data_IF_965040521331
#
_entry.id   IF_965040521331
#
_cell.length_a   1.000
_cell.length_b   1.000
_cell.length_c   1.000
_cell.angle_alpha   90.00
_cell.angle_beta   90.00
_cell.angle_gamma   90.00
#
_symmetry.space_group_name_H-M   'P 1'
#
loop_
_entity.id
_entity.type
_entity.pdbx_description
1 polymer ?
#
# COMPACT_ATOMS: atom_id res chain seq x y z
N UNK A 1 -13.56 -37.54 36.11
CA UNK A 1 -14.01 -36.02 35.72
C UNK A 1 -13.60 -34.86 34.62
N UNK A 2 -12.31 -34.43 35.15
CA UNK A 2 -11.92 -33.45 34.34
C UNK A 2 -11.03 -33.78 32.79
N UNK A 3 -11.51 -35.04 31.88
CA UNK A 3 -10.91 -35.57 30.63
C UNK A 3 -11.73 -34.56 29.75
N UNK A 4 -13.08 -34.91 29.66
CA UNK A 4 -13.59 -33.92 28.70
C UNK A 4 -13.79 -32.24 28.70
N UNK A 5 -13.11 -31.57 30.24
CA UNK A 5 -12.79 -30.57 29.81
C UNK A 5 -11.80 -30.04 28.56
N UNK A 6 -10.96 -30.74 29.38
CA UNK A 6 -9.54 -30.82 28.34
C UNK A 6 -9.93 -30.82 26.91
N UNK A 7 -10.50 -32.86 26.50
CA UNK A 7 -11.01 -32.38 25.01
C UNK A 7 -12.04 -31.36 24.75
N UNK A 8 -12.85 -30.52 24.63
CA UNK A 8 -13.27 -29.34 24.66
C UNK A 8 -12.61 -28.35 24.43
N UNK A 9 -11.53 -27.66 25.33
CA UNK A 9 -10.57 -26.73 25.35
C UNK A 9 -9.88 -27.08 24.06
N UNK A 10 -8.96 -28.43 23.58
CA UNK A 10 -8.43 -29.03 22.52
C UNK A 10 -9.22 -28.64 20.90
N UNK A 11 -10.67 -28.83 21.26
CA UNK A 11 -10.98 -29.04 19.95
C UNK A 11 -11.54 -27.36 19.61
N UNK A 12 -11.41 -26.50 20.71
CA UNK A 12 -11.70 -25.02 20.28
C UNK A 12 -10.54 -24.63 19.94
N UNK A 13 -9.62 -24.82 20.33
CA UNK A 13 -8.16 -24.46 19.76
C UNK A 13 -7.88 -24.91 18.46
N UNK A 14 -8.15 -26.05 17.80
CA UNK A 14 -7.90 -26.38 16.52
C UNK A 14 -8.90 -26.01 15.60
N UNK A 15 -10.12 -25.06 15.25
CA UNK A 15 -10.82 -24.49 14.91
C UNK A 15 -10.14 -23.21 14.35
N UNK A 16 -9.35 -22.43 15.02
CA UNK A 16 -8.64 -20.93 14.70
C UNK A 16 -7.92 -21.25 13.49
N UNK A 17 -7.04 -22.15 12.81
CA UNK A 17 -5.83 -22.36 11.94
C UNK A 17 -6.19 -22.52 10.60
N UNK A 18 -7.89 -22.48 10.33
CA UNK A 18 -9.03 -22.80 8.48
C UNK A 18 -8.58 -21.00 8.08
N UNK A 19 -8.58 -20.98 6.97
CA UNK A 19 -8.51 -19.73 6.06
C UNK A 19 -10.16 -19.76 6.53
N UNK A 20 -10.98 -18.59 7.39
CA UNK A 20 -12.08 -18.21 7.19
C UNK A 20 -12.76 -17.69 5.93
N UNK A 21 -13.62 -17.80 5.43
CA UNK A 21 -14.00 -17.55 4.62
C UNK A 21 -15.41 -16.64 4.75
N UNK A 22 -15.58 -15.30 4.55
CA UNK A 22 -16.89 -14.32 4.57
C UNK A 22 -17.38 -14.08 3.16
N UNK A 23 -18.52 -13.63 3.66
CA UNK A 23 -19.55 -12.82 2.47
C UNK A 23 -19.37 -11.32 2.99
N UNK A 24 -19.50 -11.20 4.33
CA UNK A 24 -19.31 -9.61 4.47
C UNK A 24 -18.42 -9.26 5.56
N UNK A 25 -18.13 -8.22 6.66
CA UNK A 25 -17.40 -7.77 7.58
C UNK A 25 -17.94 -8.57 8.84
N UNK A 26 -19.35 -8.67 8.78
CA UNK A 26 -19.92 -9.27 9.83
C UNK A 26 -20.00 -10.71 10.40
N UNK A 27 -19.13 -11.90 8.75
CA UNK A 27 -18.79 -12.82 9.11
C UNK A 27 -17.28 -13.14 9.65
N UNK A 28 -16.20 -11.90 10.40
CA UNK A 28 -15.47 -11.69 10.87
C UNK A 28 -15.38 -11.35 12.19
N UNK A 29 -14.43 -11.18 12.42
CA UNK A 29 -13.85 -10.99 13.91
C UNK A 29 -13.51 -8.98 14.17
N UNK A 30 -13.90 -8.82 15.27
CA UNK A 30 -14.17 -7.11 15.40
C UNK A 30 -12.14 -6.35 15.32
N UNK A 31 -11.03 -7.52 15.46
CA UNK A 31 -10.38 -6.82 14.53
C UNK A 31 -10.07 -7.12 12.97
N UNK A 32 -10.84 -8.30 12.40
CA UNK A 32 -10.60 -8.29 11.51
C UNK A 32 -12.11 -7.76 10.22
N UNK A 33 -11.28 -8.12 9.02
CA UNK A 33 -12.04 -7.57 8.26
C UNK A 33 -12.21 -8.58 6.36
N UNK A 34 -13.37 -8.83 5.66
CA UNK A 34 -13.17 -9.37 4.51
C UNK A 34 -12.96 -8.58 3.49
N UNK A 35 -12.00 -10.04 3.17
CA UNK A 35 -11.20 -9.46 1.77
C UNK A 35 -11.11 -9.84 1.13
N UNK A 36 -11.77 -9.43 -0.38
CA UNK A 36 -11.79 -10.09 -1.97
C UNK A 36 -10.48 -10.26 -2.23
N UNK A 37 -10.03 -10.60 -3.82
CA UNK A 37 -9.25 -10.86 -4.85
C UNK A 37 -10.33 -10.76 -5.66
N UNK A 38 -9.92 -10.00 -6.79
CA UNK A 38 -10.45 -10.19 -7.83
C UNK A 38 -10.59 -11.49 -8.81
N UNK A 39 -9.12 -12.01 -8.70
CA UNK A 39 -9.18 -13.29 -9.51
C UNK A 39 -10.14 -14.36 -8.92
N UNK A 40 -10.51 -14.48 -7.64
CA UNK A 40 -11.79 -15.37 -6.67
C UNK A 40 -13.03 -15.15 -5.85
N UNK A 41 -13.22 -13.67 -6.66
CA UNK A 41 -13.88 -12.79 -6.47
C UNK A 41 -15.59 -13.55 -6.02
N UNK A 42 -15.51 -14.55 -7.21
CA UNK A 42 -16.83 -15.34 -7.17
C UNK A 42 -16.83 -16.63 -5.68
N UNK A 43 -15.63 -16.56 -5.08
CA UNK A 43 -15.53 -17.81 -4.12
C UNK A 43 -15.79 -16.77 -2.56
N UNK A 44 -16.55 -15.96 -2.45
CA UNK A 44 -16.05 -15.04 -1.23
C UNK A 44 -15.19 -14.45 -0.83
N UNK A 45 -14.82 -13.85 0.08
CA UNK A 45 -13.92 -13.18 0.80
C UNK A 45 -13.38 -13.83 1.38
N UNK A 46 -11.91 -13.41 2.60
CA UNK A 46 -11.12 -14.31 3.68
C UNK A 46 -11.37 -12.82 4.47
N UNK A 47 -11.55 -13.66 5.62
CA UNK A 47 -10.96 -12.98 6.93
C UNK A 47 -9.80 -12.80 7.45
N UNK A 48 -9.33 -11.46 6.97
CA UNK A 48 -7.83 -11.44 7.67
C UNK A 48 -7.79 -10.03 9.02
N UNK A 49 -6.74 -10.35 9.43
CA UNK A 49 -6.67 -8.93 10.56
C UNK A 49 -6.57 -7.84 9.82
N UNK A 50 -6.84 -6.75 10.73
CA UNK A 50 -6.62 -5.30 10.28
C UNK A 50 -5.42 -4.89 10.52
N UNK A 51 -5.11 -3.65 10.19
CA UNK A 51 -3.31 -3.93 9.63
C UNK A 51 -2.84 -2.94 11.29
N UNK A 52 -2.01 -3.42 11.25
CA UNK A 52 -0.98 -2.79 12.59
C UNK A 52 -0.64 -1.76 11.85
N UNK A 53 0.21 -0.77 13.19
CA UNK A 53 0.91 0.48 13.16
C UNK A 53 2.00 -0.03 12.46
N UNK A 54 2.81 0.93 11.29
CA UNK A 54 3.43 0.46 10.70
C UNK A 54 3.85 -0.56 9.53
N UNK A 55 2.48 -0.99 9.27
CA UNK A 55 2.07 -2.11 8.12
C UNK A 55 2.22 -1.54 6.94
N UNK A 56 2.38 -1.60 5.83
CA UNK A 56 1.92 -1.03 4.45
C UNK A 56 0.41 -1.29 4.29
N UNK A 57 0.06 -0.54 3.81
CA UNK A 57 -1.83 -0.44 3.65
C UNK A 57 -2.06 0.41 1.89
N UNK A 58 -3.43 0.53 1.78
CA UNK A 58 -3.62 0.92 0.25
C UNK A 58 -4.65 1.75 0.78
N UNK A 59 -4.57 3.35 -0.06
CA UNK A 59 -5.50 4.10 0.48
C UNK A 59 -6.84 3.77 0.03
N UNK A 60 -8.05 3.61 1.04
CA UNK A 60 -9.74 3.32 0.77
C UNK A 60 -9.90 3.89 -0.45
N UNK A 61 -9.79 3.85 -1.47
CA UNK A 61 -10.67 4.93 -2.55
C UNK A 61 -12.42 4.96 -2.35
N UNK A 62 -12.80 5.73 -2.18
CA UNK A 62 -14.54 6.17 -2.30
C UNK A 62 -14.76 5.15 -3.39
N UNK A 63 -15.01 5.08 -4.72
CA UNK A 63 -15.26 4.38 -5.58
C UNK A 63 -15.38 2.88 -5.09
N UNK A 64 -14.08 2.15 -4.75
CA UNK A 64 -14.01 0.93 -3.88
C UNK A 64 -15.33 0.47 -3.10
N UNK A 65 -15.55 1.92 -2.35
CA UNK A 65 -16.01 1.20 -1.23
C UNK A 65 -18.00 1.89 -1.10
N UNK A 66 -18.19 2.11 -2.25
CA UNK A 66 -19.50 2.50 -3.01
C UNK A 66 -19.77 1.36 -3.39
N UNK A 67 -18.89 0.83 -4.01
CA UNK A 67 -19.01 -0.98 -4.71
C UNK A 67 -19.56 -1.82 -4.39
N UNK A 68 -18.74 -1.89 -2.97
CA UNK A 68 -18.80 -3.04 -2.04
C UNK A 68 -18.37 -2.47 -0.85
N UNK A 69 -19.91 -2.07 -0.02
CA UNK A 69 -19.13 -1.54 1.65
C UNK A 69 -18.70 -2.77 2.48
N UNK A 70 -19.37 -3.64 2.13
CA UNK A 70 -19.44 -5.18 3.21
C UNK A 70 -17.66 -5.57 3.27
N UNK A 71 -17.01 -4.97 1.71
CA UNK A 71 -15.86 -5.96 1.40
C UNK A 71 -14.53 -5.18 0.98
N UNK A 72 -13.36 -5.53 1.64
CA UNK A 72 -11.66 -4.63 0.85
C UNK A 72 -11.23 -5.73 0.24
N UNK A 73 -10.57 -4.62 -1.06
CA UNK A 73 -9.96 -4.97 -2.12
C UNK A 73 -8.45 -5.31 -1.81
N UNK A 74 -7.83 -6.34 -1.80
CA UNK A 74 -6.46 -6.82 -1.72
C UNK A 74 -6.08 -7.25 -0.37
N UNK A 75 -6.83 -6.57 0.61
CA UNK A 75 -5.97 -6.01 2.20
C UNK A 75 -6.66 -5.23 2.74
N UNK A 76 -7.16 -5.74 3.96
CA UNK A 76 -7.83 -4.66 4.98
C UNK A 76 -7.28 -3.45 5.52
N UNK A 77 -7.90 -2.70 5.73
CA UNK A 77 -7.59 -1.14 6.38
C UNK A 77 -6.84 -0.88 7.27
N UNK A 78 -6.22 -0.12 7.96
CA UNK A 78 -5.40 0.12 9.40
C UNK A 78 -6.71 -0.43 10.23
N UNK A 79 -6.15 -0.70 12.03
CA UNK A 79 -6.70 -0.83 12.84
C UNK A 79 -7.24 0.51 13.63
N UNK A 80 -8.21 0.49 14.04
CA UNK A 80 -9.32 1.55 14.57
C UNK A 80 -8.13 2.90 15.24
N UNK A 81 -8.72 3.78 14.77
CA UNK A 81 -7.59 4.97 15.66
C UNK A 81 -6.42 5.00 14.85
N UNK A 82 -6.14 4.55 13.43
CA UNK A 82 -4.92 4.41 13.10
C UNK A 82 -5.01 4.96 11.25
N UNK A 83 -4.34 5.96 10.59
CA UNK A 83 -4.34 6.53 9.53
C UNK A 83 -3.40 5.82 8.39
N UNK A 84 -3.91 5.41 7.45
CA UNK A 84 -3.25 5.30 5.85
C UNK A 84 -2.64 6.42 5.57
N UNK A 85 -1.25 6.41 5.75
CA UNK A 85 -0.47 7.53 5.30
C UNK A 85 0.77 7.18 4.57
N UNK A 86 0.89 8.11 3.31
CA UNK A 86 1.74 7.77 2.36
C UNK A 86 3.34 8.87 2.85
N UNK A 87 4.03 7.82 3.12
CA UNK A 87 6.07 8.21 3.61
C UNK A 87 6.71 9.19 2.40
N UNK A 88 6.22 9.38 1.32
CA UNK A 88 7.07 9.97 0.39
C UNK A 88 5.80 10.43 -0.88
N UNK A 89 5.89 11.99 -0.47
CA UNK A 89 5.12 12.73 -1.62
C UNK A 89 6.68 12.75 -2.89
N UNK A 90 6.48 12.14 -3.83
CA UNK A 90 7.29 12.62 -5.26
C UNK A 90 6.37 13.05 -6.20
N UNK A 91 6.66 13.94 -7.13
CA UNK A 91 5.77 15.01 -7.96
C UNK A 91 6.51 14.24 -9.10
N UNK A 92 5.52 13.11 -9.55
CA UNK A 92 6.19 12.60 -11.19
C UNK A 92 5.30 13.17 -12.17
N UNK A 93 5.64 14.05 -12.85
CA UNK A 93 4.80 14.70 -14.38
C UNK A 93 4.26 15.31 -13.80
N UNK A 94 4.14 16.18 -12.43
CA UNK A 94 3.28 17.24 -12.10
C UNK A 94 2.01 16.52 -11.53
N UNK A 95 2.14 15.25 -10.79
CA UNK A 95 1.10 14.56 -9.89
C UNK A 95 2.23 13.90 -8.73
N UNK A 96 1.43 14.69 -7.41
CA UNK A 96 2.39 14.26 -6.04
C UNK A 96 1.35 12.31 -6.01
N UNK A 97 2.55 11.85 -6.14
CA UNK A 97 2.35 9.84 -5.75
C UNK A 97 3.11 9.95 -4.49
N UNK A 98 1.90 9.32 -3.62
CA UNK A 98 2.42 9.02 -2.12
C UNK A 98 2.98 7.57 -2.40
N UNK A 99 4.04 7.41 -1.99
CA UNK A 99 5.12 6.37 -2.00
C UNK A 99 5.01 5.64 -0.27
N UNK A 100 4.81 4.08 -0.44
CA UNK A 100 4.53 3.31 0.59
C UNK A 100 3.79 3.64 1.89
N UNK A 101 2.57 3.68 1.52
CA UNK A 101 1.49 3.99 2.29
C UNK A 101 1.69 3.36 3.51
N UNK A 102 1.63 3.64 5.18
CA UNK A 102 1.82 3.03 6.62
C UNK A 102 0.77 3.24 7.13
N UNK A 103 0.23 2.46 8.15
CA UNK A 103 -0.76 2.35 8.98
C UNK A 103 0.08 3.51 10.42
N UNK A 104 -0.30 4.88 10.56
CA UNK A 104 0.22 5.35 11.43
C UNK A 104 -1.00 6.22 12.29
N UNK A 105 -0.01 6.77 13.65
CA UNK A 105 -0.91 6.99 14.82
C UNK A 105 -1.84 8.74 14.46
N UNK A 106 -2.88 9.18 14.18
CA UNK A 106 -3.14 10.23 14.07
C UNK A 106 -2.83 11.31 15.19
N UNK A 107 -1.68 11.47 15.63
CA UNK A 107 -1.49 12.62 16.42
C UNK A 107 -0.19 13.72 16.29
N UNK A 108 0.20 14.89 15.49
CA UNK A 108 1.44 15.55 15.56
C UNK A 108 2.31 14.94 14.68
N UNK A 109 1.96 14.94 13.24
CA UNK A 109 3.44 15.58 12.39
C UNK A 109 3.41 17.08 12.54
N UNK A 110 4.43 17.34 13.77
CA UNK A 110 5.19 18.01 13.73
C UNK A 110 5.99 18.20 12.47
N UNK A 111 6.22 18.94 11.99
CA UNK A 111 7.20 19.55 10.56
C UNK A 111 8.22 19.44 11.30
N UNK A 112 9.58 18.29 11.44
CA UNK A 112 10.83 18.06 11.01
C UNK A 112 10.96 16.92 10.72
N UNK A 113 10.72 16.29 9.50
CA UNK A 113 12.64 16.28 9.11
C UNK A 113 12.53 15.62 7.82
N UNK A 114 12.66 16.49 6.47
CA UNK A 114 13.49 16.98 5.65
C UNK A 114 13.60 18.06 5.05
N UNK A 115 14.39 19.28 5.62
CA UNK A 115 14.93 20.07 4.97
C UNK A 115 15.05 19.73 3.23
N UNK A 116 14.67 20.41 2.65
CA UNK A 116 15.62 20.06 1.13
C UNK A 116 16.86 20.32 1.29
N UNK A 117 17.98 19.16 0.31
CA UNK A 117 18.98 19.62 0.33
C UNK A 117 18.77 20.86 -0.61
N UNK A 118 19.51 22.08 -0.04
CA UNK A 118 19.81 23.26 -0.33
C UNK A 118 20.79 22.55 -1.85
N UNK A 119 20.10 22.56 -3.15
CA UNK A 119 20.68 22.60 -4.87
C UNK A 119 21.82 23.46 -4.92
N UNK A 120 22.97 23.42 -4.28
CA UNK A 120 23.94 23.68 -4.42
C UNK A 120 23.78 23.93 -6.37
N UNK A 121 24.05 24.92 -6.95
CA UNK A 121 23.47 24.97 -8.02
C UNK A 121 24.73 24.72 -8.65
N UNK A 122 25.36 23.55 -9.59
CA UNK A 122 26.17 23.36 -10.74
C UNK A 122 25.50 23.21 -11.84
N UNK A 123 25.04 24.36 -12.52
CA UNK A 123 25.05 24.47 -13.90
C UNK A 123 26.29 23.79 -14.81
N UNK A 124 25.36 22.97 -15.57
CA UNK A 124 26.28 22.05 -16.62
C UNK A 124 26.65 23.46 -17.71
N UNK A 125 27.36 23.74 -18.43
CA UNK A 125 28.09 24.80 -18.97
C UNK A 125 27.27 24.35 -20.57
N UNK A 126 26.49 25.29 -20.88
CA UNK A 126 26.31 25.14 -22.35
C UNK A 126 26.92 24.32 -23.66
N UNK A 127 27.16 23.07 -23.96
CA UNK A 127 28.15 22.55 -25.16
C UNK A 127 27.69 23.18 -26.56
N UNK A 128 28.86 24.50 -27.21
CA UNK A 128 28.41 25.21 -28.24
C UNK A 128 28.90 24.01 -29.45
N UNK A 129 27.56 24.04 -29.56
CA UNK A 129 27.84 23.83 -31.87
C UNK A 129 28.29 24.34 -32.40
N UNK A 130 29.77 23.81 -33.07
CA UNK A 130 29.61 24.26 -34.32
C UNK A 130 29.20 23.74 -35.43
N UNK A 131 28.37 24.35 -36.33
CA UNK A 131 28.53 24.30 -37.89
C UNK A 131 29.31 23.84 -38.90
N UNK A 132 29.03 22.85 -39.65
CA UNK A 132 29.03 22.55 -41.29
C UNK A 132 30.25 23.12 -41.76
N UNK A 133 31.06 22.11 -41.96
CA UNK A 133 32.11 23.12 -43.63
C UNK A 133 32.36 21.75 -44.35
N UNK A 134 32.19 20.97 -45.61
CA UNK A 134 32.57 21.04 -46.71
C UNK A 134 33.55 22.20 -47.46
N UNK A 135 34.50 22.06 -47.98
CA UNK A 135 34.40 20.54 -49.40
C UNK A 135 35.51 20.43 -49.67
N UNK A 136 35.75 19.18 -50.57
CA UNK A 136 36.68 19.20 -51.64
C UNK A 136 37.78 18.35 -51.55
N UNK A 137 38.61 17.74 -52.85
CA UNK A 137 38.10 16.77 -53.29
C UNK A 137 39.35 15.61 -53.65
N UNK A 138 39.10 14.89 -54.10
CA UNK A 138 39.97 13.17 -54.98
C UNK A 138 41.36 13.60 -55.23
N UNK A 139 42.58 12.86 -54.92
CA UNK A 139 42.71 11.73 -56.06
C UNK A 139 43.22 10.63 -56.19
N UNK A 140 42.92 9.50 -56.84
CA UNK A 140 43.55 8.16 -57.19
C UNK A 140 43.72 7.00 -56.31
N UNK A 141 43.43 5.92 -56.06
CA UNK A 141 44.02 4.85 -57.73
C UNK A 141 42.98 4.28 -58.31
#
# INVERSE_FOLDING_TARGET
MNWFVLTLFFAYATVSLGVRRCKSAEDCEEDECCVKYTVAAFLGGVCRELREEGKTCTPIIKKDQEEDPNMYLFQCPCKAGLECVGSIEKTIFGHVVKHKPKCVVPEKEDLSTVKPPERETTEPEPEPEPETAEPEPEPNE
#
